data_IF_498321502237
#
_entry.id   IF_498321502237
#
_cell.length_a   1.000
_cell.length_b   1.000
_cell.length_c   1.000
_cell.angle_alpha   90.00
_cell.angle_beta   90.00
_cell.angle_gamma   90.00
#
_symmetry.space_group_name_H-M   'P 1'
#
loop_
_entity.id
_entity.type
_entity.pdbx_description
1 polymer ?
#
# COMPACT_ATOMS: atom_id res chain seq x y z
N UNK A 1 35.77 1.95 -26.55
CA UNK A 1 34.72 1.09 -26.07
C UNK A 1 34.35 1.49 -25.34
N UNK A 2 33.14 1.58 -25.20
CA UNK A 2 32.48 2.04 -23.92
C UNK A 2 31.41 1.16 -23.74
N UNK A 3 31.52 0.51 -22.62
CA UNK A 3 31.29 -0.59 -22.24
C UNK A 3 29.44 -0.55 -21.89
N UNK A 4 27.96 -0.94 -22.75
CA UNK A 4 26.97 -0.50 -22.68
C UNK A 4 26.18 -0.59 -21.20
N UNK A 5 25.95 0.57 -20.46
CA UNK A 5 25.47 0.66 -19.09
C UNK A 5 24.45 -0.89 -19.09
N UNK A 6 24.42 -1.55 -18.39
CA UNK A 6 24.09 -2.99 -17.89
C UNK A 6 22.49 -2.38 -17.00
N UNK A 7 21.61 -2.31 -18.20
CA UNK A 7 20.42 -1.75 -17.97
C UNK A 7 19.75 -3.20 -17.22
N UNK A 8 19.65 -3.23 -16.16
CA UNK A 8 18.91 -4.51 -15.15
C UNK A 8 17.50 -3.61 -14.84
N UNK A 9 16.64 -4.28 -15.81
CA UNK A 9 14.97 -4.22 -16.00
C UNK A 9 14.85 -3.99 -14.21
N UNK A 10 14.68 -2.82 -13.68
CA UNK A 10 13.44 -2.75 -12.27
C UNK A 10 12.68 -3.79 -13.04
N UNK A 11 11.98 -4.24 -11.82
CA UNK A 11 10.43 -5.25 -11.49
C UNK A 11 9.47 -3.94 -12.33
N UNK A 12 8.60 -4.74 -13.15
CA UNK A 12 7.67 -4.28 -13.65
C UNK A 12 6.39 -4.30 -13.01
N UNK A 13 6.24 -3.20 -12.78
CA UNK A 13 4.93 -3.12 -12.00
C UNK A 13 3.73 -3.27 -12.60
N UNK A 14 2.63 -3.55 -12.29
CA UNK A 14 1.26 -4.07 -12.99
C UNK A 14 0.20 -3.15 -12.67
N UNK A 15 0.25 -2.38 -11.81
CA UNK A 15 -0.86 -1.63 -11.46
C UNK A 15 -0.54 -0.72 -9.94
N UNK A 16 -1.81 0.12 -10.16
CA UNK A 16 -1.92 0.81 -8.39
C UNK A 16 -2.77 0.61 -8.18
N UNK A 17 -2.57 0.42 -6.70
CA UNK A 17 -3.95 0.78 -5.12
C UNK A 17 -3.67 1.58 -4.97
N UNK A 18 -5.33 2.19 -4.44
CA UNK A 18 -5.20 3.55 -3.50
C UNK A 18 -6.06 3.01 -2.62
N UNK A 19 -5.72 3.35 -1.46
CA UNK A 19 -6.32 2.90 -0.15
C UNK A 19 -6.72 4.82 0.58
N UNK A 20 -7.71 4.70 0.73
CA UNK A 20 -8.32 5.47 1.65
C UNK A 20 -8.85 5.15 3.77
N UNK A 21 -7.73 5.64 4.53
CA UNK A 21 -8.32 5.28 5.81
C UNK A 21 -8.37 6.11 6.24
N UNK A 22 -9.32 6.38 7.64
CA UNK A 22 -8.76 7.03 9.51
C UNK A 22 -7.40 6.79 9.67
N UNK A 23 -7.02 7.85 10.12
CA UNK A 23 -5.54 7.99 10.44
C UNK A 23 -5.20 7.18 12.02
N UNK A 24 -6.83 7.00 12.60
CA UNK A 24 -6.74 6.03 13.85
C UNK A 24 -6.48 4.53 13.51
N UNK A 25 -6.86 3.97 12.40
CA UNK A 25 -7.17 2.86 12.05
C UNK A 25 -5.44 2.04 11.99
N UNK A 26 -4.85 1.05 12.84
CA UNK A 26 -4.06 0.16 12.93
C UNK A 26 -2.41 0.38 13.09
N UNK A 27 -2.00 0.66 13.88
CA UNK A 27 -0.90 1.29 14.59
C UNK A 27 0.08 -0.05 13.76
N UNK A 28 0.29 -1.36 13.56
CA UNK A 28 1.02 -2.18 12.64
C UNK A 28 1.17 -1.59 10.94
N UNK A 29 -0.42 -1.15 10.58
CA UNK A 29 -0.33 -0.57 9.22
C UNK A 29 0.80 0.46 9.06
N UNK A 30 0.45 1.63 9.82
CA UNK A 30 1.24 2.64 10.23
C UNK A 30 2.63 2.55 10.22
N UNK A 31 2.89 1.89 10.70
CA UNK A 31 4.71 1.21 11.09
C UNK A 31 5.31 0.74 9.90
N UNK A 32 4.39 -0.10 9.23
CA UNK A 32 4.97 -0.43 7.94
C UNK A 32 4.98 0.60 6.87
N UNK A 33 4.42 1.51 7.04
CA UNK A 33 4.52 2.92 6.07
C UNK A 33 5.50 3.69 5.99
N UNK A 34 6.01 3.44 7.82
CA UNK A 34 7.27 4.07 8.19
C UNK A 34 8.54 3.61 8.03
N UNK A 35 8.49 2.25 8.19
CA UNK A 35 9.30 1.41 7.33
C UNK A 35 9.78 1.27 5.91
N UNK A 36 8.70 1.40 5.60
CA UNK A 36 9.01 1.47 3.70
C UNK A 36 9.36 2.86 3.53
N UNK A 37 9.41 3.63 4.10
CA UNK A 37 10.16 4.82 3.67
C UNK A 37 11.57 5.03 3.95
N UNK A 38 12.11 4.07 5.02
CA UNK A 38 13.39 3.93 5.55
C UNK A 38 14.34 3.08 4.46
N UNK A 39 14.97 3.62 3.47
CA UNK A 39 16.17 2.95 2.95
C UNK A 39 17.16 2.19 3.55
N UNK A 40 17.37 1.72 4.55
CA UNK A 40 17.75 0.81 5.28
C UNK A 40 16.72 -0.39 5.88
N UNK A 41 15.89 -0.72 5.27
CA UNK A 41 14.58 -1.31 5.95
C UNK A 41 14.32 -1.71 4.36
N UNK A 42 15.11 -2.24 3.48
CA UNK A 42 14.36 -1.97 1.92
C UNK A 42 13.54 -3.51 2.06
N UNK A 43 13.92 -4.53 2.63
CA UNK A 43 12.84 -6.30 2.98
C UNK A 43 11.05 -5.53 3.15
N UNK A 44 11.08 -4.33 4.20
CA UNK A 44 9.99 -4.26 4.12
C UNK A 44 8.84 -3.10 3.22
N UNK A 45 9.86 -3.05 2.08
CA UNK A 45 9.07 -2.33 1.12
C UNK A 45 8.36 -2.91 -0.28
N UNK A 46 7.92 -3.77 0.47
CA UNK A 46 7.12 -5.14 -0.83
C UNK A 46 6.37 -6.12 0.47
N UNK A 47 5.38 -6.30 0.69
CA UNK A 47 4.45 -6.93 0.93
C UNK A 47 3.66 -7.42 0.11
N UNK A 48 3.56 -8.77 0.67
CA UNK A 48 1.61 -9.04 0.18
C UNK A 48 0.93 -8.62 0.76
N UNK A 49 -0.28 -7.90 0.15
CA UNK A 49 -0.93 -8.01 0.86
C UNK A 49 -2.56 -9.13 0.57
N UNK A 50 -3.45 -9.13 1.37
CA UNK A 50 -4.56 -9.53 1.05
C UNK A 50 -5.54 -8.59 1.29
N UNK A 51 -6.58 -8.24 0.37
CA UNK A 51 -8.06 -7.80 -0.05
C UNK A 51 -9.08 -8.89 0.42
N UNK A 52 -9.68 -8.95 1.35
CA UNK A 52 -10.77 -9.64 1.50
C UNK A 52 -12.38 -8.60 1.64
N UNK A 53 -12.78 -9.79 0.85
CA UNK A 53 -14.55 -9.14 0.20
C UNK A 53 -14.85 -9.66 1.59
N UNK A 54 -15.89 -8.84 2.08
CA UNK A 54 -16.63 -9.60 3.88
C UNK A 54 -17.85 -9.39 3.49
N UNK A 55 -19.05 -10.57 3.35
CA UNK A 55 -20.21 -9.78 3.40
C UNK A 55 -20.72 -9.57 5.09
N UNK A 56 -21.08 -8.68 4.76
CA UNK A 56 -21.84 -7.40 6.21
C UNK A 56 -22.86 -8.22 7.45
N UNK A 57 -23.20 -8.90 6.44
CA UNK A 57 -24.16 -9.74 7.58
C UNK A 57 -24.00 -10.52 8.59
N UNK A 58 -23.12 -11.32 8.12
CA UNK A 58 -22.35 -12.15 8.52
C UNK A 58 -20.93 -12.77 8.86
N UNK A 59 -20.02 -11.39 8.68
CA UNK A 59 -18.87 -11.72 8.50
C UNK A 59 -17.82 -12.88 7.69
N UNK A 60 -18.28 -13.09 6.82
CA UNK A 60 -17.60 -14.11 6.31
C UNK A 60 -17.01 -13.51 4.71
N UNK A 61 -15.97 -14.45 4.73
CA UNK A 61 -15.42 -13.72 3.78
C UNK A 61 -15.64 -14.48 2.20
N UNK A 62 -16.33 -13.58 1.50
CA UNK A 62 -17.02 -14.19 -0.35
C UNK A 62 -15.85 -14.05 -1.29
N UNK A 63 -14.83 -13.28 -1.15
CA UNK A 63 -13.53 -13.29 -2.14
C UNK A 63 -12.37 -13.14 -1.52
N UNK A 64 -10.97 -13.47 -1.58
CA UNK A 64 -9.69 -12.87 -1.68
C UNK A 64 -8.74 -12.33 -2.76
N UNK A 65 -8.13 -11.11 -2.42
CA UNK A 65 -7.44 -10.93 -3.89
C UNK A 65 -5.91 -11.25 -2.82
N UNK A 66 -5.07 -11.58 -3.17
CA UNK A 66 -3.27 -11.23 -3.45
C UNK A 66 -2.87 -10.46 -4.11
N UNK A 67 -2.39 -9.24 -3.27
CA UNK A 67 -1.47 -8.23 -4.10
C UNK A 67 -0.21 -8.37 -3.77
N UNK A 68 0.71 -8.86 -5.00
CA UNK A 68 2.05 -9.23 -4.55
C UNK A 68 3.08 -7.80 -4.95
N UNK A 69 4.23 -7.54 -3.99
CA UNK A 69 5.11 -6.69 -3.76
C UNK A 69 4.81 -5.87 -3.89
N UNK A 70 3.64 -4.86 -3.25
CA UNK A 70 3.01 -3.43 -3.02
C UNK A 70 3.93 -3.00 -2.36
N UNK A 71 4.21 -1.35 -3.03
CA UNK A 71 4.85 -0.82 -2.30
C UNK A 71 4.55 0.58 -2.53
N UNK A 72 4.84 1.52 -1.33
CA UNK A 72 4.21 2.98 -1.44
C UNK A 72 4.87 3.63 -2.33
N UNK A 73 4.30 4.48 -3.17
CA UNK A 73 4.69 5.47 -4.37
C UNK A 73 4.14 7.10 -3.64
N UNK A 74 2.77 7.10 -3.13
CA UNK A 74 2.62 8.42 -2.23
C UNK A 74 1.90 7.75 -1.07
N UNK A 75 1.50 8.65 -0.14
CA UNK A 75 1.09 9.12 1.31
C UNK A 75 0.84 10.06 1.60
N UNK A 76 -0.20 10.67 1.39
CA UNK A 76 -0.67 11.83 1.82
C UNK A 76 -1.90 11.85 2.74
N UNK A 77 -2.51 12.88 4.17
CA UNK A 77 -3.36 12.95 4.91
C UNK A 77 -4.07 14.79 4.52
N UNK A 78 -5.36 14.14 4.55
CA UNK A 78 -6.04 15.57 4.37
C UNK A 78 -5.81 16.81 5.11
N UNK A 79 -6.21 17.74 4.53
CA UNK A 79 -5.38 18.94 5.89
C UNK A 79 -6.74 18.81 6.48
N UNK A 80 -6.57 20.06 7.85
CA UNK A 80 -6.96 20.21 8.68
C UNK A 80 -7.61 21.42 8.79
N UNK A 81 -8.29 21.62 9.17
CA UNK A 81 -9.01 23.24 9.79
C UNK A 81 -9.10 23.16 10.69
N UNK A 82 -8.91 23.98 11.48
CA UNK A 82 -9.21 24.94 12.85
C UNK A 82 -10.87 24.96 12.93
N UNK A 83 -11.52 24.19 13.52
CA UNK A 83 -12.65 23.45 13.93
C UNK A 83 -13.63 22.65 12.90
N UNK A 84 -12.33 21.56 12.33
CA UNK A 84 -13.12 20.52 11.71
C UNK A 84 -13.49 19.34 12.77
N UNK A 85 -14.57 18.63 12.91
CA UNK A 85 -14.74 17.56 13.35
C UNK A 85 -14.68 16.18 12.86
N UNK A 86 -14.63 16.62 11.67
CA UNK A 86 -14.38 15.00 10.75
C UNK A 86 -13.18 14.11 11.30
N UNK A 87 -13.72 13.17 11.08
CA UNK A 87 -12.55 11.57 10.87
C UNK A 87 -11.24 12.29 9.94
N UNK A 88 -10.40 11.97 11.05
CA UNK A 88 -9.14 12.33 9.44
C UNK A 88 -8.42 11.42 8.73
N UNK A 89 -8.73 11.45 7.43
CA UNK A 89 -8.59 10.68 6.70
C UNK A 89 -6.88 10.84 5.94
N UNK A 90 -6.07 9.88 5.85
CA UNK A 90 -5.07 9.44 4.81
C UNK A 90 -5.24 8.50 3.77
N UNK A 91 -4.67 8.97 2.43
CA UNK A 91 -4.64 8.47 1.81
C UNK A 91 -3.36 8.17 0.85
N UNK A 92 -3.33 6.59 0.36
CA UNK A 92 -1.88 5.67 0.29
C UNK A 92 -2.31 5.41 -1.35
N UNK A 93 -0.96 5.58 -2.07
CA UNK A 93 -1.13 4.75 -3.43
C UNK A 93 0.12 3.84 -2.87
N UNK A 94 -0.13 2.77 -3.57
CA UNK A 94 0.71 1.94 -3.75
C UNK A 94 0.80 1.30 -4.86
N UNK A 95 1.97 0.70 -5.62
CA UNK A 95 2.31 0.29 -7.30
C UNK A 95 2.62 -1.51 -6.86
N UNK A 96 1.97 -2.23 -7.01
CA UNK A 96 2.00 -3.81 -7.05
C UNK A 96 2.65 -4.37 -8.09
N UNK A 97 3.29 -5.38 -8.04
CA UNK A 97 3.70 -6.34 -8.93
C UNK A 97 2.66 -7.41 -9.82
N UNK A 98 1.64 -7.51 -8.59
CA UNK A 98 0.61 -8.64 -9.73
C UNK A 98 -0.49 -8.86 -8.18
N UNK A 99 -2.18 -8.94 -9.21
CA UNK A 99 -3.17 -9.08 -8.19
C UNK A 99 -4.00 -9.93 -8.88
N UNK A 100 -4.30 -11.19 -7.51
CA UNK A 100 -4.32 -12.66 -7.61
C UNK A 100 -5.35 -12.75 -7.52
N UNK A 101 -6.45 -13.31 -7.62
CA UNK A 101 -7.91 -14.10 -7.13
C UNK A 101 -7.50 -15.49 -6.36
N UNK A 102 -7.23 -15.31 -5.12
CA UNK A 102 -7.24 -16.45 -4.20
C UNK A 102 -8.38 -17.19 -3.46
#
# INVERSE_FOLDING_TARGET
MTVPDLVLGGPEFFGTLTLTRGLDKCEKFTQWILDSKDPARKEASSPTLVLAYVNEQNNKVVKRFQIEGARLTSWSAADLSAGDSSAVEETLELAYLSANLI
#
